data_IF_283742966640
#
_entry.id   IF_283742966640
#
_cell.length_a   1.000
_cell.length_b   1.000
_cell.length_c   1.000
_cell.angle_alpha   90.00
_cell.angle_beta   90.00
_cell.angle_gamma   90.00
#
_symmetry.space_group_name_H-M   'P 1'
#
loop_
_entity.id
_entity.type
_entity.pdbx_description
1 polymer ?
#
# COMPACT_ATOMS: atom_id res chain seq x y z
N UNK A 1 -21.95 6.95 9.26
CA UNK A 1 -21.17 6.33 10.88
C UNK A 1 -20.76 5.10 10.65
N UNK A 2 -19.57 4.77 10.02
CA UNK A 2 -18.92 3.52 10.11
C UNK A 2 -18.16 3.29 10.62
N UNK A 3 -18.16 2.22 12.03
CA UNK A 3 -17.37 1.74 12.94
C UNK A 3 -16.70 0.29 12.41
N UNK A 4 -15.23 1.10 12.73
CA UNK A 4 -14.24 0.45 12.41
C UNK A 4 -13.85 -0.43 13.29
N UNK A 5 -13.77 -2.38 13.37
CA UNK A 5 -13.63 -3.32 14.69
C UNK A 5 -12.21 -3.94 14.26
N UNK A 6 -11.15 -3.54 14.38
CA UNK A 6 -9.91 -4.44 14.63
C UNK A 6 -8.99 -3.58 16.03
N UNK A 7 -9.49 -3.89 17.26
CA UNK A 7 -8.58 -3.29 17.94
C UNK A 7 -7.88 -1.90 18.29
N UNK A 8 -8.94 -1.49 19.55
CA UNK A 8 -8.49 0.13 20.20
C UNK A 8 -8.00 1.16 19.76
N UNK A 9 -7.59 1.60 18.01
CA UNK A 9 -8.01 2.60 17.98
C UNK A 9 -8.57 3.17 16.91
N UNK A 10 -9.42 4.05 18.26
CA UNK A 10 -10.48 4.89 17.78
C UNK A 10 -10.24 5.89 17.32
N UNK A 11 -9.02 6.86 17.62
CA UNK A 11 -8.76 7.94 16.84
C UNK A 11 -7.53 8.05 15.76
N UNK A 12 -7.85 7.10 14.53
CA UNK A 12 -6.70 7.34 13.69
C UNK A 12 -5.75 8.45 13.44
N UNK A 13 -6.59 9.78 13.09
CA UNK A 13 -6.00 11.00 13.18
C UNK A 13 -4.81 11.48 14.36
N UNK A 14 -5.14 11.25 15.48
CA UNK A 14 -4.04 11.24 16.64
C UNK A 14 -2.82 9.97 16.64
N UNK A 15 -3.45 8.61 16.44
CA UNK A 15 -2.50 7.87 15.59
C UNK A 15 -1.23 8.30 14.54
N UNK A 16 -1.55 8.48 13.92
CA UNK A 16 -1.03 8.89 12.67
C UNK A 16 0.02 10.10 12.75
N UNK A 17 -0.23 11.36 13.92
CA UNK A 17 0.21 12.25 14.61
C UNK A 17 1.34 11.77 15.14
N UNK A 18 1.23 11.05 16.03
CA UNK A 18 2.02 10.50 17.61
C UNK A 18 3.08 9.36 17.18
N UNK A 19 2.54 8.56 16.44
CA UNK A 19 3.62 7.80 15.85
C UNK A 19 4.46 7.59 14.32
N UNK A 20 3.56 8.52 13.45
CA UNK A 20 4.27 8.62 12.66
C UNK A 20 4.62 10.36 11.95
N UNK A 21 4.63 11.40 12.21
CA UNK A 21 5.30 12.32 12.84
C UNK A 21 4.67 12.95 11.34
N UNK A 22 3.71 12.86 10.91
CA UNK A 22 2.75 13.34 10.11
C UNK A 22 2.56 14.84 10.64
N UNK A 23 2.57 15.94 10.32
CA UNK A 23 1.50 17.78 10.54
C UNK A 23 0.23 17.56 10.20
N UNK A 24 -0.30 18.13 10.58
CA UNK A 24 -1.78 18.33 10.94
C UNK A 24 -2.02 18.75 8.70
N UNK A 25 -1.04 19.23 8.37
CA UNK A 25 -0.99 19.63 6.95
C UNK A 25 -0.64 18.25 5.91
N UNK A 26 0.04 17.52 6.68
CA UNK A 26 0.33 16.83 5.40
C UNK A 26 -0.98 15.39 5.63
N UNK A 27 -1.77 15.16 7.27
CA UNK A 27 -2.74 14.27 7.22
C UNK A 27 -3.99 15.05 6.90
N UNK A 28 -4.01 16.35 6.66
CA UNK A 28 -4.97 17.03 6.06
C UNK A 28 -4.99 16.40 4.49
N UNK A 29 -3.62 16.81 3.81
CA UNK A 29 -3.57 16.47 2.68
C UNK A 29 -3.83 14.87 1.95
N UNK A 30 -3.13 14.25 2.79
CA UNK A 30 -2.84 12.66 2.77
C UNK A 30 -4.52 12.22 2.67
N UNK A 31 -5.29 12.69 3.69
CA UNK A 31 -7.13 12.72 4.13
C UNK A 31 -7.47 13.05 2.80
N UNK A 32 -7.59 13.90 2.53
CA UNK A 32 -8.36 14.83 1.51
C UNK A 32 -7.79 13.76 0.14
N UNK A 33 -7.00 13.73 -0.35
CA UNK A 33 -6.00 13.06 -1.40
C UNK A 33 -6.66 11.69 -1.37
N UNK A 34 -7.31 10.96 0.19
CA UNK A 34 -8.00 9.59 -0.31
C UNK A 34 -9.34 9.71 0.09
N UNK A 35 -10.28 10.44 0.16
CA UNK A 35 -11.01 11.27 0.46
C UNK A 35 -11.79 11.71 -0.70
N UNK A 36 -11.12 12.35 -2.03
CA UNK A 36 -10.68 12.20 -3.66
C UNK A 36 -10.32 11.59 -4.48
N UNK A 37 -10.38 10.43 -3.74
CA UNK A 37 -9.65 9.12 -4.96
C UNK A 37 -11.42 8.56 -4.88
N UNK A 38 -11.89 8.61 -6.24
CA UNK A 38 -13.30 8.59 -6.54
C UNK A 38 -12.96 6.70 -6.60
N UNK A 39 -13.52 5.85 -5.69
CA UNK A 39 -12.91 4.73 -5.70
C UNK A 39 -13.24 3.97 -4.05
N UNK A 40 -14.47 3.05 -3.74
CA UNK A 40 -14.66 3.10 -2.25
C UNK A 40 -13.41 2.52 -1.29
N UNK A 41 -12.81 2.73 -0.37
CA UNK A 41 -11.47 2.54 0.76
C UNK A 41 -11.84 0.79 0.59
N UNK A 42 -13.00 0.07 0.39
CA UNK A 42 -12.94 -1.12 0.28
C UNK A 42 -12.68 -1.86 -0.84
N UNK A 43 -11.67 -1.58 -1.87
CA UNK A 43 -11.46 -1.71 -2.75
C UNK A 43 -9.57 -2.23 -2.90
N UNK A 44 -8.97 -1.62 -1.65
CA UNK A 44 -7.70 -2.44 -1.57
C UNK A 44 -7.70 -3.00 -1.21
N UNK A 45 -6.03 -3.91 -0.99
CA UNK A 45 -5.45 -5.16 -0.45
C UNK A 45 -4.02 -4.29 -0.41
N UNK A 46 -3.43 -5.59 0.65
CA UNK A 46 -2.27 -5.40 0.88
C UNK A 46 -0.90 -5.94 -0.49
N UNK A 47 -0.35 -5.50 -0.71
CA UNK A 47 0.54 -6.21 -1.91
C UNK A 47 1.13 -7.09 -1.38
N UNK A 48 1.74 -7.50 0.02
CA UNK A 48 1.95 -9.07 0.31
C UNK A 48 0.85 -10.37 0.05
N UNK A 49 -0.62 -9.71 0.20
CA UNK A 49 -1.55 -10.62 -0.05
C UNK A 49 -2.31 -10.33 -1.30
N UNK A 50 -1.85 -9.75 -2.49
CA UNK A 50 -2.11 -9.91 -3.96
C UNK A 50 -1.33 -11.24 -4.52
N UNK A 51 -2.23 -12.50 -5.13
CA UNK A 51 -1.66 -13.12 -5.20
C UNK A 51 -0.42 -13.84 -6.71
N UNK A 52 -0.33 -14.52 -6.70
CA UNK A 52 0.89 -14.76 -7.92
C UNK A 52 -0.07 -14.33 -9.33
N UNK A 53 0.99 -13.75 -10.26
CA UNK A 53 0.64 -13.56 -11.46
C UNK A 53 -0.82 -12.27 -11.58
N UNK A 54 -1.08 -11.72 -10.39
CA UNK A 54 -2.21 -10.69 -10.24
C UNK A 54 -1.59 -9.28 -10.55
N UNK A 55 -2.38 -8.45 -10.74
CA UNK A 55 -1.67 -7.09 -10.85
C UNK A 55 -3.00 -6.09 -10.20
N UNK A 56 -2.25 -5.29 -9.60
CA UNK A 56 -2.91 -4.30 -9.02
C UNK A 56 -2.57 -2.30 -9.20
N UNK A 57 -2.75 -1.63 -8.64
CA UNK A 57 -2.65 -0.17 -9.03
C UNK A 57 -2.18 0.26 -7.74
N UNK A 58 -0.92 0.69 -7.44
CA UNK A 58 -0.78 1.23 -6.30
C UNK A 58 -1.31 2.53 -5.66
N UNK A 59 -1.94 2.42 -4.68
CA UNK A 59 -3.19 3.45 -3.45
C UNK A 59 -2.37 4.19 -3.26
N UNK A 60 -0.88 3.71 -1.69
CA UNK A 60 -0.69 4.22 -1.23
C UNK A 60 0.30 3.36 -0.35
N UNK A 61 1.02 3.80 0.47
CA UNK A 61 2.18 3.18 1.36
C UNK A 61 2.06 3.81 2.69
N UNK A 62 2.51 3.14 3.63
CA UNK A 62 2.22 3.58 5.23
C UNK A 62 3.43 2.78 5.81
N UNK A 63 4.35 3.86 6.38
CA UNK A 63 5.31 4.09 6.79
C UNK A 63 6.10 5.62 7.84
N UNK A 64 7.32 5.20 7.84
CA UNK A 64 8.00 6.39 8.46
C UNK A 64 8.65 6.67 7.09
N UNK A 65 9.11 8.31 7.00
CA UNK A 65 9.60 9.30 6.33
C UNK A 65 10.57 7.92 5.37
N UNK A 66 11.23 7.49 5.64
CA UNK A 66 12.88 7.01 5.15
C UNK A 66 12.18 5.78 4.45
N UNK A 67 11.18 4.82 4.74
CA UNK A 67 10.37 4.10 4.23
C UNK A 67 9.73 4.38 3.33
N UNK A 68 8.84 5.37 2.79
CA UNK A 68 8.14 5.55 1.90
C UNK A 68 8.94 6.54 0.72
N UNK A 69 9.95 6.87 1.23
CA UNK A 69 10.77 7.77 0.40
C UNK A 69 11.45 6.47 -0.31
N UNK A 70 12.17 5.74 0.15
CA UNK A 70 12.51 4.82 -0.56
C UNK A 70 11.93 3.84 -1.72
N UNK A 71 10.56 3.86 -1.29
CA UNK A 71 9.78 2.83 -1.91
C UNK A 71 9.24 3.86 -3.31
N UNK A 72 9.68 5.30 -3.10
CA UNK A 72 9.18 5.79 -4.07
C UNK A 72 9.96 6.18 -5.11
N UNK A 73 11.17 6.04 -4.45
CA UNK A 73 12.48 5.65 -5.25
C UNK A 73 12.97 4.52 -6.07
N UNK A 74 12.03 3.55 -5.46
CA UNK A 74 12.02 2.01 -6.56
C UNK A 74 10.78 1.84 -7.25
N UNK A 75 10.07 3.28 -7.40
CA UNK A 75 9.24 3.84 -8.61
C UNK A 75 7.77 3.14 -7.82
N UNK A 76 7.80 2.68 -6.54
CA UNK A 76 6.43 2.07 -5.82
C UNK A 76 5.50 3.37 -5.29
N UNK A 77 5.09 4.30 -5.98
CA UNK A 77 4.41 5.67 -6.18
C UNK A 77 3.11 5.62 -6.06
N UNK A 78 1.94 6.54 -5.85
CA UNK A 78 1.04 5.72 -6.17
C UNK A 78 0.18 6.31 -7.75
N UNK A 79 -0.64 5.42 -7.87
CA UNK A 79 -0.41 5.41 -9.56
C UNK A 79 -0.15 4.31 -10.66
N UNK A 80 1.26 4.30 -10.20
CA UNK A 80 1.89 2.79 -10.85
C UNK A 80 1.07 1.42 -10.39
N UNK A 81 1.49 0.75 -11.78
CA UNK A 81 0.84 -0.95 -11.77
C UNK A 81 1.78 -1.39 -11.51
N UNK A 82 1.67 -2.27 -10.50
CA UNK A 82 2.94 -3.98 -10.00
C UNK A 82 2.04 -4.95 -10.71
N UNK A 83 2.59 -5.95 -10.96
CA UNK A 83 2.56 -7.30 -10.86
C UNK A 83 3.67 -8.39 -9.88
N UNK A 84 2.37 -9.08 -9.50
CA UNK A 84 3.35 -10.17 -8.52
C UNK A 84 4.10 -11.21 -9.47
N UNK A 85 5.26 -10.80 -9.23
CA UNK A 85 6.10 -12.29 -10.14
C UNK A 85 6.11 -13.28 -9.24
N UNK A 86 6.21 -13.40 -7.74
CA UNK A 86 6.24 -14.43 -6.93
C UNK A 86 5.95 -14.27 -5.75
N UNK A 87 5.32 -14.95 -5.26
CA UNK A 87 4.82 -14.78 -3.51
C UNK A 87 4.71 -16.25 -2.43
N UNK A 88 6.05 -16.43 -1.90
CA UNK A 88 6.06 -17.46 -0.95
C UNK A 88 5.29 -16.91 -0.20
N UNK A 89 4.04 -18.00 0.33
CA UNK A 89 3.29 -18.03 1.05
C UNK A 89 3.56 -17.58 2.81
N UNK A 90 4.74 -18.35 2.98
CA UNK A 90 5.23 -18.07 4.38
C UNK A 90 6.40 -17.49 4.84
N UNK A 91 6.92 -17.35 3.64
CA UNK A 91 8.83 -16.91 4.45
C UNK A 91 9.47 -16.31 3.47
N UNK A 92 9.01 -15.96 2.19
CA UNK A 92 9.97 -15.30 1.07
C UNK A 92 9.83 -13.97 0.96
N UNK A 93 10.30 -12.98 0.29
CA UNK A 93 9.83 -12.22 -0.26
C UNK A 93 8.73 -11.91 -1.26
N UNK A 94 8.03 -10.88 -1.47
CA UNK A 94 7.07 -10.84 -2.66
C UNK A 94 7.43 -10.24 -3.70
N UNK A 95 8.21 -10.89 -5.01
CA UNK A 95 8.22 -10.41 -5.51
C UNK A 95 7.92 -10.03 -6.89
N UNK A 96 7.91 -8.39 -7.76
CA UNK A 96 6.85 -7.31 -8.24
C UNK A 96 7.53 -7.04 -9.09
N UNK A 97 7.25 -6.92 -10.32
CA UNK A 97 7.60 -6.63 -11.41
C UNK A 97 6.69 -5.04 -11.38
N UNK A 98 7.36 -3.67 -11.92
CA UNK A 98 7.49 -2.50 -11.37
C UNK A 98 7.81 -1.70 -12.47
N UNK A 99 7.21 -1.06 -13.64
CA UNK A 99 8.02 -0.66 -14.96
C UNK A 99 8.63 -1.11 -15.43
N UNK A 100 8.34 -2.30 -15.53
CA UNK A 100 9.15 -3.72 -15.97
C UNK A 100 10.40 -3.85 -15.62
N UNK A 101 10.80 -3.71 -14.39
CA UNK A 101 12.14 -4.27 -13.33
C UNK A 101 11.46 -5.38 -12.32
N UNK A 102 12.15 -6.02 -12.10
CA UNK A 102 12.23 -6.68 -11.22
C UNK A 102 12.34 -6.33 -9.18
N UNK A 103 11.53 -6.44 -8.33
CA UNK A 103 12.06 -6.04 -6.99
C UNK A 103 11.59 -7.08 -6.25
N UNK A 104 12.61 -7.30 -5.55
CA UNK A 104 12.09 -8.10 -4.23
C UNK A 104 11.82 -7.30 -3.33
N UNK A 105 10.17 -7.65 -2.29
CA UNK A 105 10.16 -6.80 -1.16
C UNK A 105 10.00 -7.46 0.15
N UNK A 106 10.52 -7.19 1.23
CA UNK A 106 10.47 -8.12 2.19
C UNK A 106 8.83 -7.83 2.73
N UNK A 107 8.32 -9.02 3.22
CA UNK A 107 7.02 -9.04 3.59
C UNK A 107 6.36 -8.35 4.10
N UNK A 108 6.90 -7.77 5.60
CA UNK A 108 6.51 -6.89 6.19
C UNK A 108 7.21 -5.20 5.56
N UNK A 109 7.43 -5.25 4.63
CA UNK A 109 7.23 -3.84 3.62
C UNK A 109 6.29 -4.36 3.07
N UNK A 110 6.27 -5.51 1.73
CA UNK A 110 5.07 -5.33 0.78
C UNK A 110 3.98 -5.30 1.58
N UNK A 111 3.75 -5.71 2.70
CA UNK A 111 2.09 -5.81 3.59
C UNK A 111 2.03 -4.26 3.78
N UNK A 112 2.91 -3.13 3.84
CA UNK A 112 2.61 -1.83 4.15
C UNK A 112 2.56 -0.93 2.46
N UNK A 113 2.35 -1.60 1.41
CA UNK A 113 1.95 -1.03 -0.21
C UNK A 113 0.61 -1.56 0.03
N UNK A 114 -0.23 -0.48 -0.64
CA UNK A 114 -1.89 -1.19 -0.69
C UNK A 114 -1.68 -0.65 -1.98
N UNK A 115 -2.68 -1.87 -2.86
CA UNK A 115 -2.89 -2.04 -4.00
C UNK A 115 -4.61 -1.92 -4.36
N UNK A 116 -5.03 -1.68 -5.35
CA UNK A 116 -5.84 -1.50 -5.95
C UNK A 116 -6.07 -2.63 -7.07
N UNK A 117 -6.73 -3.80 -7.12
CA UNK A 117 -6.84 -5.09 -7.45
C UNK A 117 -6.85 -4.82 -8.79
N UNK A 118 -6.31 -5.54 -9.89
CA UNK A 118 -7.09 -5.35 -11.23
C UNK A 118 -7.36 -6.46 -12.01
N UNK A 119 -7.28 -8.07 -11.17
CA UNK A 119 -6.87 -9.32 -11.72
C UNK A 119 -5.92 -10.06 -11.72
N UNK A 120 -6.11 -11.25 -12.48
CA UNK A 120 -5.02 -11.97 -12.83
C UNK A 120 -4.82 -11.62 -14.38
N UNK A 121 -3.26 -11.32 -14.32
CA UNK A 121 -3.10 -11.39 -15.98
C UNK A 121 -3.40 -12.65 -16.73
N UNK A 122 -3.98 -11.96 -18.34
CA UNK A 122 -4.59 -13.17 -19.06
C UNK A 122 -3.32 -12.98 -20.17
N UNK A 123 -2.65 -14.06 -20.24
CA UNK A 123 -1.54 -14.52 -20.89
C UNK A 123 -1.97 -14.12 -22.42
#
# INVERSE_FOLDING_TARGET
MVKFFEGSVQDWHNHWRRRHGLDEASLKGFYKDISELEGHVEDVCSLADLPEGWRGTVAFAVGGHGLVRRLGDMGLTPGTEVKVLRAAPFHGPVEVSVRGVSLALGRGVASKVFVKAAGREAN
#
